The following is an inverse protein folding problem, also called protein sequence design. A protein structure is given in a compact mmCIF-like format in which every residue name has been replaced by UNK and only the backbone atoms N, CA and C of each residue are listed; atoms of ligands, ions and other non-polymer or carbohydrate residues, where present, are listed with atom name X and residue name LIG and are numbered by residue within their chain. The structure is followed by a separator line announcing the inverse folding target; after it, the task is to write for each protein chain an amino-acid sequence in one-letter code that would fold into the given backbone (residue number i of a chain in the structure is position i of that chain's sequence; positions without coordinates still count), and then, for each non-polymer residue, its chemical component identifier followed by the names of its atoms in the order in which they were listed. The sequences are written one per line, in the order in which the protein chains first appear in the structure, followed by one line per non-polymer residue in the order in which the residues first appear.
data_IF_681309985432
#
_entry.id   IF_681309985432
#
_cell.length_a   1.000
_cell.length_b   1.000
_cell.length_c   1.000
_cell.angle_alpha   90.00
_cell.angle_beta   90.00
_cell.angle_gamma   90.00
#
_symmetry.space_group_name_H-M   'P 1'
#
loop_
_entity.id
_entity.type
_entity.pdbx_description
1 polymer ?
#
# COMPACT_ATOMS: atom_id res chain seq x y z
N UNK A 1 9.15 -12.59 10.10
CA UNK A 1 7.71 -11.87 10.31
C UNK A 1 6.38 -12.58 9.15
N UNK A 2 6.57 -12.01 7.98
CA UNK A 2 5.40 -12.37 7.07
C UNK A 2 5.10 -13.64 7.03
N UNK A 3 6.13 -14.77 7.32
CA UNK A 3 5.76 -16.40 7.12
C UNK A 3 5.43 -17.00 8.56
N UNK A 4 6.43 -16.15 9.40
CA UNK A 4 5.82 -16.69 10.57
C UNK A 4 4.17 -16.08 11.50
N UNK A 5 3.22 -15.30 10.65
CA UNK A 5 2.74 -14.84 11.10
C UNK A 5 1.29 -15.63 9.92
N UNK A 6 1.65 -16.23 8.87
CA UNK A 6 0.51 -16.59 7.91
C UNK A 6 0.74 -15.45 6.82
N UNK A 7 0.68 -14.42 7.13
CA UNK A 7 0.40 -13.72 6.20
C UNK A 7 1.00 -13.79 4.55
N UNK A 8 2.11 -14.65 4.20
CA UNK A 8 3.07 -15.08 3.23
C UNK A 8 1.58 -15.88 2.59
N UNK A 9 0.91 -16.77 2.67
CA UNK A 9 -0.04 -17.86 2.47
C UNK A 9 -0.88 -16.99 1.85
N UNK A 10 -1.27 -15.80 2.13
CA UNK A 10 -2.17 -14.95 1.21
C UNK A 10 -1.49 -14.76 -0.40
N UNK A 11 -0.45 -14.75 -0.50
CA UNK A 11 0.47 -14.49 -1.73
C UNK A 11 0.53 -15.87 -2.27
N UNK A 12 -0.42 -16.67 -2.80
CA UNK A 12 -0.32 -18.34 -3.42
C UNK A 12 -1.14 -18.13 -4.20
N UNK A 13 -1.64 -19.41 -5.33
CA UNK A 13 -2.30 -19.58 -6.31
C UNK A 13 -2.41 -20.80 -5.87
N UNK A 14 -3.14 -21.68 -6.32
CA UNK A 14 -3.45 -22.91 -6.67
C UNK A 14 -2.45 -24.09 -7.24
N UNK A 15 -1.75 -23.20 -8.10
CA UNK A 15 -0.37 -23.70 -9.19
C UNK A 15 0.84 -23.68 -8.10
N UNK A 16 1.09 -22.63 -7.70
CA UNK A 16 1.84 -22.83 -6.37
C UNK A 16 2.03 -23.27 -5.29
N UNK A 17 1.03 -23.82 -5.08
CA UNK A 17 0.67 -24.54 -3.49
C UNK A 17 0.87 -26.13 -4.53
N UNK A 18 0.69 -26.39 -5.97
CA UNK A 18 0.21 -27.75 -5.97
C UNK A 18 1.87 -28.16 -6.17
N UNK A 19 2.71 -26.90 -6.88
CA UNK A 19 4.17 -27.66 -7.32
C UNK A 19 4.55 -28.38 -6.32
N UNK A 20 5.84 -28.53 -7.11
CA UNK A 20 6.77 -29.82 -5.79
C UNK A 20 7.52 -29.02 -5.13
N UNK A 21 7.87 -27.93 -5.77
CA UNK A 21 8.34 -26.91 -4.68
C UNK A 21 7.66 -25.57 -4.69
N UNK A 22 6.58 -25.80 -3.34
CA UNK A 22 5.68 -24.31 -3.25
C UNK A 22 6.24 -23.36 -3.19
N UNK A 23 5.72 -21.88 -3.68
CA UNK A 23 6.56 -20.65 -3.56
C UNK A 23 5.63 -19.75 -3.34
N UNK A 24 5.63 -18.65 -3.11
CA UNK A 24 5.37 -17.25 -2.30
C UNK A 24 5.46 -16.19 -3.74
N UNK A 25 4.67 -15.44 -4.25
CA UNK A 25 4.35 -14.01 -4.30
C UNK A 25 5.52 -12.63 -3.50
N UNK A 26 5.37 -13.00 -2.23
CA UNK A 26 5.51 -11.88 -1.09
C UNK A 26 6.74 -11.61 -0.91
N UNK A 27 7.78 -11.88 -2.10
CA UNK A 27 9.16 -11.52 -1.40
C UNK A 27 9.30 -10.52 -0.81
N UNK A 28 8.98 -8.98 -1.98
CA UNK A 28 8.85 -7.89 -1.81
C UNK A 28 8.12 -6.94 -1.28
N UNK A 29 6.79 -7.98 -0.23
CA UNK A 29 5.78 -7.07 -0.04
C UNK A 29 6.41 -6.61 1.60
N UNK A 30 5.97 -5.27 2.14
CA UNK A 30 5.98 -4.66 3.31
C UNK A 30 4.59 -4.31 3.85
N UNK A 31 3.53 -5.42 3.44
CA UNK A 31 2.16 -5.30 4.38
C UNK A 31 2.02 -5.08 5.67
N UNK A 32 3.34 -6.04 6.28
CA UNK A 32 2.99 -5.61 7.99
C UNK A 32 3.25 -4.32 8.45
N UNK A 33 4.60 -3.69 7.63
CA UNK A 33 4.73 -3.00 7.94
C UNK A 33 3.75 -1.49 7.62
N UNK A 34 2.86 -1.88 6.79
CA UNK A 34 2.41 -0.29 6.14
C UNK A 34 0.71 -0.61 7.27
N UNK A 35 0.56 -2.03 7.29
CA UNK A 35 -1.27 -2.17 8.83
C UNK A 35 -0.27 -1.41 10.38
N UNK A 36 1.07 -2.03 10.54
CA UNK A 36 1.34 -1.17 12.02
C UNK A 36 1.46 0.05 11.54
N UNK A 37 2.12 0.78 10.68
CA UNK A 37 2.05 2.27 10.63
C UNK A 37 0.56 2.66 11.37
N UNK A 38 -0.45 2.60 10.36
CA UNK A 38 -1.67 2.95 10.39
C UNK A 38 -2.43 3.08 11.92
N UNK A 39 -2.25 1.52 12.45
CA UNK A 39 -2.71 1.04 13.87
C UNK A 39 -2.25 1.68 14.76
N UNK A 40 -0.62 1.88 14.16
CA UNK A 40 0.71 3.18 15.47
C UNK A 40 -0.58 4.23 15.72
N UNK A 41 -0.24 4.98 14.27
CA UNK A 41 -0.98 6.34 14.04
C UNK A 41 -2.61 6.51 14.79
N UNK A 42 -3.35 5.44 14.53
CA UNK A 42 -4.87 5.34 15.29
C UNK A 42 -4.40 5.55 17.00
N UNK A 43 -3.45 4.60 17.44
CA UNK A 43 -3.07 4.69 18.79
C UNK A 43 -2.24 5.69 19.37
N UNK A 44 -1.55 6.49 18.37
CA UNK A 44 -0.97 8.09 18.92
C UNK A 44 -2.11 8.87 19.15
N UNK A 45 -2.94 8.93 18.03
CA UNK A 45 -4.32 9.53 18.19
C UNK A 45 -4.91 9.52 19.27
N UNK A 46 -5.37 8.40 19.37
CA UNK A 46 -6.17 7.70 20.78
C UNK A 46 -5.47 8.46 22.30
N UNK A 47 -4.25 8.06 22.38
CA UNK A 47 -2.67 8.47 23.36
C UNK A 47 -2.98 10.04 23.46
N UNK A 48 -3.06 10.63 22.41
CA UNK A 48 -2.91 12.23 22.49
C UNK A 48 -4.53 12.86 22.36
N UNK A 49 -5.61 11.97 22.52
CA UNK A 49 -7.14 12.58 22.98
C UNK A 49 -6.84 12.57 24.07
N UNK A 50 -6.40 11.14 24.56
CA UNK A 50 -6.15 10.74 26.23
C UNK A 50 -5.66 11.76 26.95
N UNK A 51 -4.76 12.64 26.41
CA UNK A 51 -3.48 13.62 27.24
C UNK A 51 -4.49 14.42 27.28
N UNK A 52 -5.14 15.15 26.31
CA UNK A 52 -5.89 16.24 26.38
C UNK A 52 -7.35 16.30 27.77
N UNK A 53 -7.43 14.99 27.75
CA UNK A 53 -8.57 14.90 29.18
C UNK A 53 -8.10 14.66 30.31
N UNK A 54 -6.95 13.99 30.38
CA UNK A 54 -6.32 13.49 32.00
C UNK A 54 -5.40 14.41 32.16
N UNK A 55 -4.57 15.05 31.42
CA UNK A 55 -2.92 15.54 31.60
C UNK A 55 -2.13 14.79 31.62
N UNK A 56 -2.26 13.04 31.33
CA UNK A 56 -1.00 12.72 31.26
C UNK A 56 -0.81 11.40 30.02
N UNK A 57 0.53 11.93 29.58
CA UNK A 57 0.81 11.47 28.25
C UNK A 57 1.13 9.72 28.56
N UNK A 58 0.90 8.86 27.68
CA UNK A 58 1.38 7.65 27.26
C UNK A 58 2.30 7.06 26.80
N UNK A 59 2.77 5.90 27.02
CA UNK A 59 3.82 4.99 26.30
C UNK A 59 2.91 3.77 25.59
N UNK A 60 2.92 3.87 24.39
CA UNK A 60 2.10 3.27 23.34
C UNK A 60 2.97 1.95 22.69
N UNK A 61 3.47 0.52 23.11
CA UNK A 61 4.01 -0.20 22.16
C UNK A 61 3.49 -1.32 21.43
N UNK A 62 3.56 -1.04 20.04
CA UNK A 62 2.57 -2.01 19.10
C UNK A 62 3.45 -3.18 18.24
N UNK A 63 3.10 -4.58 18.85
CA UNK A 63 3.49 -5.52 17.88
C UNK A 63 3.42 -5.63 16.71
N UNK A 64 4.49 -5.63 16.07
CA UNK A 64 3.77 -5.74 14.32
C UNK A 64 3.60 -6.92 14.07
N UNK A 65 3.78 -7.75 14.44
CA UNK A 65 3.26 -9.32 14.19
C UNK A 65 1.83 -9.39 14.77
N UNK A 66 1.62 -9.14 16.01
CA UNK A 66 0.00 -9.35 16.08
C UNK A 66 -0.50 -8.07 15.29
N UNK A 67 -0.43 -7.45 14.78
CA UNK A 67 -1.11 -6.55 14.23
C UNK A 67 -1.59 -7.05 12.74
N UNK A 68 -0.32 -8.11 12.32
CA UNK A 68 -0.35 -8.74 11.60
C UNK A 68 -1.35 -9.87 11.36
N UNK A 69 -1.16 -10.59 12.48
CA UNK A 69 -1.57 -11.79 12.91
C UNK A 69 -3.77 -11.14 13.02
N UNK A 70 -3.81 -9.80 13.52
CA UNK A 70 -5.19 -9.72 13.19
C UNK A 70 -5.82 -9.68 12.16
N UNK A 71 -4.85 -8.98 11.22
CA UNK A 71 -5.79 -8.85 9.36
C UNK A 71 -6.24 -9.98 9.07
N UNK A 72 -5.44 -11.53 9.80
CA UNK A 72 -5.93 -12.66 9.09
C UNK A 72 -6.85 -13.05 10.35
N UNK A 73 -7.96 -12.57 11.18
CA UNK A 73 -8.77 -13.07 12.36
C UNK A 73 -9.63 -13.81 11.22
N UNK A 74 -10.22 -13.04 10.34
CA UNK A 74 -11.14 -14.05 9.98
C UNK A 74 -10.55 -15.31 9.05
N UNK A 75 -9.47 -15.43 8.68
CA UNK A 75 -9.25 -16.79 8.07
C UNK A 75 -9.09 -17.51 9.71
N UNK A 76 -8.59 -17.54 10.66
CA UNK A 76 -8.02 -18.30 11.61
C UNK A 76 -9.63 -19.05 12.58
N UNK A 77 -10.94 -17.63 12.22
CA UNK A 77 -11.83 -18.26 12.58
C UNK A 77 -12.60 -19.25 11.64
N UNK A 78 -12.59 -18.94 10.25
CA UNK A 78 -12.98 -19.76 9.26
C UNK A 78 -12.22 -21.35 9.60
N UNK A 79 -10.72 -21.17 9.86
CA UNK A 79 -10.49 -22.86 9.86
C UNK A 79 -10.56 -23.70 11.08
N UNK A 80 -10.92 -22.35 12.40
CA UNK A 80 -11.25 -23.28 13.56
C UNK A 80 -12.30 -23.77 13.51
N UNK A 81 -13.46 -23.11 12.89
CA UNK A 81 -15.19 -23.52 12.47
C UNK A 81 -14.80 -24.49 11.96
N UNK A 82 -14.15 -25.00 10.59
CA UNK A 82 -14.03 -25.93 10.09
C UNK A 82 -13.58 -27.39 10.76
N UNK A 83 -12.66 -27.14 11.52
CA UNK A 83 -12.06 -28.04 12.33
C UNK A 83 -12.89 -28.32 13.48
N UNK A 84 -14.44 -27.79 13.94
CA UNK A 84 -15.04 -27.60 14.43
C UNK A 84 -16.02 -28.36 13.87
N UNK A 85 -16.08 -28.32 13.03
CA UNK A 85 -17.16 -29.02 11.71
C UNK A 85 -18.39 -28.17 11.48
N UNK A 86 -18.10 -26.64 11.91
CA UNK A 86 -19.60 -25.82 11.64
C UNK A 86 -19.18 -25.36 10.82
N UNK A 87 -20.69 -24.99 10.02
CA UNK A 87 -20.75 -24.31 8.69
C UNK A 87 -19.32 -23.32 7.93
N UNK A 88 -19.13 -23.10 7.19
CA UNK A 88 -18.38 -21.83 6.83
C UNK A 88 -18.64 -21.81 4.98
N UNK A 89 -19.17 -19.96 5.17
CA UNK A 89 -19.37 -20.40 3.90
C UNK A 89 -18.40 -20.07 2.89
N UNK A 90 -18.57 -20.60 1.51
CA UNK A 90 -17.08 -20.56 0.88
C UNK A 90 -17.48 -19.41 -0.18
N UNK A 91 -16.43 -18.81 -0.35
CA UNK A 91 -16.53 -17.10 -1.57
C UNK A 91 -16.91 -18.18 -2.82
N UNK A 92 -17.74 -18.28 -3.84
CA UNK A 92 -17.58 -19.28 -4.92
C UNK A 92 -17.29 -18.56 -5.82
N UNK A 93 -16.66 -17.31 -5.74
CA UNK A 93 -16.14 -16.87 -6.95
C UNK A 93 -14.81 -16.73 -7.14
N UNK A 94 -14.27 -17.22 -8.77
CA UNK A 94 -13.43 -17.42 -9.28
C UNK A 94 -12.88 -16.44 -9.58
N UNK A 95 -11.10 -16.08 -9.34
CA UNK A 95 -10.45 -15.03 -9.59
C UNK A 95 -9.46 -15.52 -10.77
N UNK A 96 -9.40 -14.60 -11.36
CA UNK A 96 -8.54 -14.68 -12.88
C UNK A 96 -7.29 -13.81 -13.03
N UNK A 97 -6.22 -14.17 -13.29
CA UNK A 97 -4.99 -13.38 -13.84
C UNK A 97 -4.92 -13.38 -15.12
N UNK A 98 -5.40 -12.63 -16.16
CA UNK A 98 -5.40 -12.56 -17.23
C UNK A 98 -4.33 -11.82 -18.21
N UNK A 99 -3.15 -12.86 -19.38
CA UNK A 99 -1.89 -12.02 -19.86
C UNK A 99 -3.25 -10.75 -21.04
N UNK A 100 -2.42 -10.15 -20.84
CA UNK A 100 -3.05 -8.66 -22.21
C UNK A 100 -2.51 -8.26 -23.21
N UNK A 101 -2.12 -7.55 -23.92
CA UNK A 101 -1.37 -7.10 -25.04
C UNK A 101 -0.41 -6.41 -24.42
N UNK A 102 0.89 -6.50 -24.57
CA UNK A 102 2.27 -5.87 -24.09
C UNK A 102 2.97 -6.52 -23.43
N UNK A 103 4.27 -6.10 -22.69
CA UNK A 103 5.29 -6.87 -22.11
C UNK A 103 4.48 -6.60 -20.40
N UNK A 104 4.27 -7.68 -19.78
CA UNK A 104 4.25 -7.72 -18.11
C UNK A 104 2.89 -7.18 -18.14
N UNK A 105 1.72 -6.85 -18.90
CA UNK A 105 0.34 -6.36 -18.84
C UNK A 105 -0.69 -7.59 -18.60
N UNK A 106 -1.14 -7.12 -17.93
CA UNK A 106 -2.33 -8.20 -17.17
C UNK A 106 -3.89 -7.55 -16.89
N UNK A 107 -4.81 -8.21 -16.67
CA UNK A 107 -6.06 -7.82 -16.28
C UNK A 107 -6.96 -8.93 -15.22
N UNK A 108 -7.27 -8.76 -14.13
CA UNK A 108 -7.75 -9.02 -13.08
C UNK A 108 -9.37 -9.63 -12.96
N UNK A 109 -10.39 -10.26 -13.16
CA UNK A 109 -11.00 -10.63 -13.21
C UNK A 109 -12.26 -11.60 -11.97
N UNK A 110 -13.34 -11.44 -11.71
CA UNK A 110 -13.88 -12.48 -10.44
C UNK A 110 -15.21 -12.39 -11.32
N UNK A 111 -15.18 -13.89 -11.05
CA UNK A 111 -16.33 -14.68 -12.25
C UNK A 111 -17.20 -15.24 -10.54
N UNK A 112 -18.08 -14.06 -9.98
CA UNK A 112 -19.03 -14.23 -8.72
C UNK A 112 -19.82 -15.48 -8.98
N UNK A 113 -20.51 -15.84 -10.53
CA UNK A 113 -21.55 -16.58 -10.75
C UNK A 113 -21.78 -17.22 -12.09
N UNK A 114 -22.88 -17.98 -12.38
CA UNK A 114 -23.11 -18.52 -13.79
C UNK A 114 -23.39 -17.43 -14.85
N UNK A 115 -23.87 -16.10 -14.05
CA UNK A 115 -24.45 -14.97 -15.21
C UNK A 115 -23.40 -14.19 -15.24
N UNK A 116 -22.23 -14.04 -14.45
CA UNK A 116 -20.86 -13.75 -15.19
C UNK A 116 -20.13 -14.60 -15.69
N UNK A 117 -20.40 -15.64 -16.02
CA UNK A 117 -19.41 -16.30 -16.73
C UNK A 117 -20.34 -16.64 -18.47
N UNK A 118 -21.53 -16.25 -18.53
CA UNK A 118 -22.18 -15.92 -19.50
C UNK A 118 -21.83 -14.49 -19.99
N UNK A 119 -21.46 -13.71 -19.31
CA UNK A 119 -21.51 -12.16 -19.67
C UNK A 119 -20.22 -12.35 -20.23
N UNK A 120 -19.13 -12.90 -19.68
CA UNK A 120 -17.56 -12.98 -20.38
C UNK A 120 -17.98 -14.13 -21.44
N UNK A 121 -18.56 -14.56 -21.97
CA UNK A 121 -18.97 -15.70 -22.95
C UNK A 121 -19.31 -14.80 -23.97
N UNK A 122 -20.41 -13.66 -24.11
CA UNK A 122 -21.12 -12.56 -24.89
C UNK A 122 -20.21 -11.68 -25.18
N UNK A 123 -18.87 -11.10 -24.29
CA UNK A 123 -18.14 -10.15 -24.98
C UNK A 123 -16.75 -10.69 -25.68
N UNK A 124 -16.19 -12.31 -25.12
CA UNK A 124 -15.36 -12.80 -25.98
C UNK A 124 -15.99 -13.09 -27.19
N UNK A 125 -17.29 -13.09 -27.26
CA UNK A 125 -17.75 -13.92 -28.82
C UNK A 125 -17.62 -15.78 -28.59
N UNK A 126 -18.04 -15.80 -27.26
CA UNK A 126 -17.00 -17.65 -27.14
C UNK A 126 -16.05 -18.00 -27.05
N UNK A 127 -15.23 -17.00 -27.51
CA UNK A 127 -13.39 -17.16 -27.63
C UNK A 127 -12.78 -17.58 -26.07
N UNK A 128 -11.93 -18.52 -26.39
CA UNK A 128 -11.56 -18.49 -24.56
C UNK A 128 -10.61 -17.08 -24.31
N UNK A 129 -11.25 -16.84 -22.66
CA UNK A 129 -11.01 -15.40 -22.85
C UNK A 129 -9.50 -15.25 -22.42
N UNK A 130 -8.63 -15.60 -22.30
CA UNK A 130 -7.31 -15.86 -22.50
C UNK A 130 -6.04 -15.55 -23.61
N UNK A 131 -6.94 -16.17 -24.47
CA UNK A 131 -6.93 -15.93 -26.25
C UNK A 131 -7.15 -14.70 -26.49
N UNK A 132 -8.46 -13.85 -25.89
CA UNK A 132 -9.20 -12.97 -26.38
C UNK A 132 -8.66 -11.99 -25.61
N UNK A 133 -8.26 -11.83 -24.20
CA UNK A 133 -7.48 -11.15 -23.24
C UNK A 133 -6.07 -10.63 -23.85
N UNK A 134 -5.31 -11.64 -24.23
CA UNK A 134 -4.20 -11.67 -24.96
C UNK A 134 -3.78 -10.51 -25.88
N UNK A 135 -4.62 -10.08 -26.82
CA UNK A 135 -4.75 -9.61 -27.66
C UNK A 135 -5.51 -7.99 -27.73
N UNK A 136 -5.56 -7.69 -26.55
CA UNK A 136 -6.06 -6.28 -26.19
C UNK A 136 -5.57 -5.76 -24.94
N UNK A 137 -5.27 -4.30 -24.77
CA UNK A 137 -4.99 -3.68 -23.75
C UNK A 137 -5.48 -3.74 -22.61
N UNK A 138 -5.10 -3.73 -21.80
CA UNK A 138 -5.22 -3.83 -20.41
C UNK A 138 -6.55 -3.35 -19.89
N UNK A 139 -6.83 -1.92 -20.22
CA UNK A 139 -7.91 -0.94 -19.89
C UNK A 139 -9.50 -1.16 -20.66
N UNK A 140 -8.94 -1.87 -22.19
CA UNK A 140 -9.81 -2.01 -23.10
C UNK A 140 -10.34 -3.42 -22.51
N UNK A 141 -10.22 -4.02 -22.21
CA UNK A 141 -10.78 -5.33 -21.46
C UNK A 141 -11.50 -5.39 -20.47
N UNK A 142 -10.76 -4.74 -19.33
CA UNK A 142 -11.46 -4.13 -18.44
C UNK A 142 -12.67 -3.37 -18.24
N UNK A 143 -12.71 -2.42 -19.39
CA UNK A 143 -14.01 -1.70 -19.29
C UNK A 143 -15.08 -2.23 -20.29
N UNK A 144 -14.92 -3.29 -21.24
CA UNK A 144 -15.74 -4.05 -21.95
C UNK A 144 -16.16 -5.18 -20.78
N UNK A 145 -15.27 -5.59 -20.32
CA UNK A 145 -16.34 -7.02 -18.75
C UNK A 145 -17.15 -5.68 -17.91
N UNK A 146 -16.63 -5.18 -17.63
CA UNK A 146 -17.19 -4.21 -16.85
C UNK A 146 -18.56 -3.49 -16.93
N UNK A 147 -18.96 -3.18 -18.45
CA UNK A 147 -20.07 -2.80 -18.80
C UNK A 147 -20.49 -3.98 -19.57
N UNK A 148 -20.11 -5.14 -19.27
CA UNK A 148 -20.80 -6.41 -18.99
C UNK A 148 -21.36 -6.66 -17.74
N UNK A 149 -21.21 -6.04 -16.30
CA UNK A 149 -21.10 -6.35 -15.55
C UNK A 149 -20.53 -7.22 -14.62
N UNK A 150 -19.37 -7.76 -15.73
CA UNK A 150 -18.05 -8.77 -14.76
C UNK A 150 -17.13 -8.02 -14.35
N UNK A 151 -16.92 -7.76 -12.69
CA UNK A 151 -15.61 -7.05 -11.85
C UNK A 151 -14.69 -7.62 -12.73
N UNK A 152 -14.27 -6.74 -13.46
CA UNK A 152 -12.64 -6.58 -13.94
C UNK A 152 -11.83 -5.40 -13.63
N UNK A 153 -10.43 -5.23 -13.39
CA UNK A 153 -9.45 -4.48 -13.12
C UNK A 153 -8.46 -4.43 -14.19
N UNK A 154 -7.46 -4.02 -14.62
CA UNK A 154 -6.10 -3.57 -15.16
C UNK A 154 -4.75 -3.45 -14.17
N UNK A 155 -4.19 -4.67 -14.12
CA UNK A 155 -2.97 -4.30 -13.10
C UNK A 155 -2.47 -2.85 -13.48
N UNK A 156 -2.44 -2.06 -12.54
CA UNK A 156 -1.75 -0.99 -12.35
C UNK A 156 -0.29 -1.00 -12.60
N UNK A 157 0.86 -0.80 -12.96
CA UNK A 157 2.31 -0.18 -12.75
C UNK A 157 2.19 1.23 -12.17
N UNK A 158 3.57 1.11 -11.36
CA UNK A 158 3.51 2.38 -10.77
C UNK A 158 3.43 3.72 -11.22
N UNK A 159 3.69 3.96 -12.91
CA UNK A 159 3.68 4.77 -13.90
C UNK A 159 1.74 4.88 -14.34
N UNK A 160 1.23 3.75 -14.26
CA UNK A 160 -0.53 3.75 -14.50
C UNK A 160 -1.16 4.27 -13.79
N UNK A 161 -0.65 3.89 -12.15
CA UNK A 161 -1.43 4.71 -10.89
C UNK A 161 -1.24 6.87 -10.90
N UNK A 162 -0.45 7.18 -11.50
CA UNK A 162 -0.26 8.44 -11.73
C UNK A 162 -0.75 8.82 -12.68
N UNK A 163 -1.08 7.95 -13.73
CA UNK A 163 -2.07 9.18 -14.52
C UNK A 163 -3.31 8.34 -14.05
N UNK A 164 -3.71 7.44 -13.00
CA UNK A 164 -4.95 6.77 -13.17
C UNK A 164 -6.46 7.84 -13.21
N UNK A 165 -7.13 8.00 -13.57
CA UNK A 165 -8.72 9.04 -13.82
C UNK A 165 -9.37 8.93 -12.47
N UNK A 166 -9.19 8.19 -11.23
CA UNK A 166 -9.98 8.32 -9.98
C UNK A 166 -8.91 8.91 -9.32
N UNK A 167 -7.71 8.48 -9.45
CA UNK A 167 -6.38 9.07 -8.44
C UNK A 167 -6.12 11.02 -8.84
N UNK A 168 -6.34 11.08 -9.78
CA UNK A 168 -6.16 12.17 -11.09
C UNK A 168 -7.49 13.17 -10.43
N UNK A 169 -8.54 13.10 -10.30
CA UNK A 169 -9.81 13.21 -9.47
C UNK A 169 -9.69 13.80 -8.36
N UNK A 170 -8.79 12.96 -7.51
CA UNK A 170 -9.08 12.75 -5.90
C UNK A 170 -7.82 13.74 -5.98
N UNK A 171 -6.52 13.92 -6.79
CA UNK A 171 -5.77 14.65 -6.22
C UNK A 171 -4.47 14.01 -5.10
N UNK A 172 -4.69 13.06 -5.32
CA UNK A 172 -3.81 12.02 -4.53
C UNK A 172 -2.46 12.67 -4.78
N UNK A 173 -1.66 13.17 -5.91
CA UNK A 173 -0.08 13.32 -5.78
C UNK A 173 -0.17 14.87 -6.29
N UNK A 174 0.81 15.50 -6.06
CA UNK A 174 1.04 16.59 -6.18
C UNK A 174 2.64 16.90 -6.65
N UNK A 175 3.08 17.93 -7.45
CA UNK A 175 4.61 17.75 -7.87
C UNK A 175 4.97 18.50 -6.25
N UNK A 176 6.09 17.66 -6.26
CA UNK A 176 7.13 18.35 -5.23
C UNK A 176 8.48 18.36 -5.55
N UNK A 177 9.09 19.31 -5.13
CA UNK A 177 10.27 20.30 -6.01
C UNK A 177 11.28 19.70 -4.71
N UNK A 178 12.45 19.29 -5.17
CA UNK A 178 13.78 18.24 -4.35
C UNK A 178 15.29 18.83 -5.13
N UNK A 179 15.99 19.12 -3.89
CA UNK A 179 16.90 19.53 -4.35
C UNK A 179 17.83 18.54 -5.21
N UNK A 180 17.78 17.70 -5.07
CA UNK A 180 18.42 15.90 -5.30
C UNK A 180 17.59 15.60 -6.83
N UNK A 181 16.59 16.55 -7.15
CA UNK A 181 16.00 16.16 -8.80
C UNK A 181 16.01 17.35 -9.25
N UNK A 182 16.08 17.03 -10.77
CA UNK A 182 16.30 18.86 -11.88
C UNK A 182 14.60 18.73 -12.31
N UNK A 183 14.13 17.96 -11.96
CA UNK A 183 12.66 17.49 -12.30
C UNK A 183 11.71 17.84 -11.28
N UNK A 184 10.74 18.15 -11.14
CA UNK A 184 9.53 18.06 -9.79
C UNK A 184 9.72 16.54 -9.43
N UNK A 185 9.11 16.32 -8.81
CA UNK A 185 8.68 14.48 -8.54
C UNK A 185 7.00 14.60 -8.21
N UNK A 186 6.24 13.51 -8.48
CA UNK A 186 4.60 13.57 -7.78
C UNK A 186 4.89 13.03 -6.38
N UNK A 187 4.39 13.79 -5.35
CA UNK A 187 4.25 13.13 -4.38
C UNK A 187 2.84 12.95 -3.48
N UNK A 188 2.74 11.79 -2.65
CA UNK A 188 1.38 11.43 -2.21
C UNK A 188 1.11 12.61 -1.19
N UNK A 189 -0.37 13.31 -1.33
CA UNK A 189 -0.72 14.28 -0.27
C UNK A 189 -1.33 13.56 0.98
N UNK A 190 -2.35 13.57 0.85
CA UNK A 190 -2.84 13.07 2.12
C UNK A 190 -4.23 11.96 1.92
N UNK A 191 -4.22 11.23 3.22
CA UNK A 191 -4.69 9.88 2.81
C UNK A 191 -6.54 10.25 2.57
N UNK A 192 -6.79 11.29 2.52
CA UNK A 192 -8.20 11.27 2.79
C UNK A 192 -8.56 12.90 1.90
N UNK A 193 -10.14 13.12 1.55
CA UNK A 193 -10.24 14.61 2.13
C UNK A 193 -10.68 15.24 3.28
N UNK A 194 -10.44 16.08 3.57
CA UNK A 194 -10.70 16.88 5.11
C UNK A 194 -11.37 18.60 4.67
N UNK A 195 -12.67 18.13 5.37
CA UNK A 195 -13.57 19.35 4.85
C UNK A 195 -13.12 20.84 5.44
N UNK A 196 -12.82 20.30 6.71
CA UNK A 196 -12.77 21.73 7.85
C UNK A 196 -10.91 21.38 8.55
N UNK A 197 -10.38 20.39 7.87
CA UNK A 197 -9.12 20.63 8.22
C UNK A 197 -7.94 21.06 6.71
N UNK A 198 -7.42 22.12 6.87
CA UNK A 198 -6.69 22.10 5.41
C UNK A 198 -5.14 21.35 5.13
N UNK A 199 -5.16 21.16 4.17
CA UNK A 199 -4.28 19.97 3.73
C UNK A 199 -3.50 20.68 4.53
N UNK A 200 -1.72 19.87 4.77
CA UNK A 200 -0.38 20.23 4.75
C UNK A 200 0.00 20.66 4.13
N UNK A 201 0.86 21.42 4.39
CA UNK A 201 2.42 22.45 3.66
C UNK A 201 2.97 21.01 3.08
N UNK A 202 2.90 20.80 2.04
CA UNK A 202 4.25 19.71 1.39
C UNK A 202 5.05 20.30 1.24
N UNK A 203 6.44 19.77 2.37
CA UNK A 203 7.83 20.36 2.28
C UNK A 203 8.71 18.89 1.96
N UNK A 204 10.12 19.30 0.61
CA UNK A 204 11.00 18.57 -0.01
C UNK A 204 11.22 17.57 1.45
N UNK A 205 11.47 16.26 1.08
CA UNK A 205 12.25 15.44 2.36
C UNK A 205 14.02 16.39 3.21
N UNK A 206 13.96 16.51 4.11
CA UNK A 206 15.15 17.27 4.37
C UNK A 206 16.54 16.62 4.24
N UNK A 207 17.71 17.36 4.16
CA UNK A 207 18.62 16.87 3.38
C UNK A 207 19.57 16.36 4.85
N UNK A 208 20.27 15.47 4.59
CA UNK A 208 21.19 15.00 5.65
C UNK A 208 21.52 16.23 6.46
N UNK A 209 21.29 16.62 7.52
CA UNK A 209 22.39 17.60 8.61
C UNK A 209 21.73 19.06 7.96
N UNK A 210 20.48 19.41 7.20
CA UNK A 210 20.00 19.86 7.00
C UNK A 210 19.32 21.37 8.03
N UNK A 211 18.87 20.82 8.87
CA UNK A 211 18.31 20.89 10.61
C UNK A 211 19.23 20.82 11.44
N UNK A 212 20.70 20.24 11.49
CA UNK A 212 21.25 19.83 12.57
C UNK A 212 21.34 21.44 13.63
N UNK A 213 21.47 22.19 13.08
CA UNK A 213 22.21 23.97 13.73
C UNK A 213 19.98 24.14 15.06
N UNK A 214 19.85 23.95 13.96
CA UNK A 214 18.30 24.39 14.29
C UNK A 214 17.69 23.42 15.36
N UNK A 215 17.66 22.30 15.52
CA UNK A 215 17.36 21.02 16.40
C UNK A 215 17.96 21.48 17.85
N UNK A 216 19.36 22.06 17.60
CA UNK A 216 20.90 21.69 18.97
C UNK A 216 20.35 23.18 19.63
N UNK A 217 19.96 24.06 18.63
CA UNK A 217 19.77 25.06 19.53
C UNK A 217 18.36 25.24 20.07
N UNK A 218 17.14 25.04 19.10
CA UNK A 218 15.77 25.14 19.48
C UNK A 218 15.04 23.80 20.49
N UNK A 219 15.34 22.68 20.47
CA UNK A 219 15.04 21.48 21.03
C UNK A 219 16.15 21.03 22.21
N UNK A 220 17.69 21.28 21.94
CA UNK A 220 18.52 20.76 23.32
C UNK A 220 19.29 22.04 23.98
N UNK A 221 18.64 23.30 23.49
CA UNK A 221 19.02 24.27 23.85
C UNK A 221 20.55 24.92 23.94
N UNK A 222 21.33 24.26 23.09
CA UNK A 222 23.04 24.04 22.87
C UNK A 222 23.04 25.28 22.29
N UNK A 223 24.39 25.91 23.16
CA UNK A 223 24.85 27.31 21.99
C UNK A 223 25.32 27.48 20.85
N UNK A 224 25.79 28.48 19.94
CA UNK A 224 26.32 28.21 18.82
C UNK A 224 27.82 27.83 18.89
N UNK A 225 28.52 28.07 20.08
CA UNK A 225 30.00 27.62 20.15
C UNK A 225 30.20 26.25 20.27
N UNK A 226 29.21 25.93 20.92
CA UNK A 226 29.08 24.02 21.53
C UNK A 226 29.02 23.50 20.30
N UNK A 227 27.97 23.78 19.35
CA UNK A 227 27.67 23.03 18.44
C UNK A 227 28.48 23.28 17.28
N UNK A 228 29.29 24.34 16.74
CA UNK A 228 30.65 24.89 16.02
C UNK A 228 31.72 23.95 16.33
N UNK A 229 31.97 23.64 17.83
CA UNK A 229 32.93 22.88 18.24
C UNK A 229 32.49 21.27 17.60
N UNK A 230 31.29 20.77 17.93
CA UNK A 230 30.35 19.59 17.23
C UNK A 230 30.92 18.90 16.07
N UNK A 231 30.86 20.10 15.31
CA UNK A 231 30.46 20.46 13.82
C UNK A 231 32.15 20.45 13.40
N UNK A 232 32.82 21.12 13.56
CA UNK A 232 34.45 20.58 13.70
C UNK A 232 34.85 19.64 14.19
N UNK A 233 34.67 19.16 15.41
CA UNK A 233 35.14 17.49 15.63
C UNK A 233 34.50 16.08 14.82
N UNK A 234 33.37 16.77 14.03
CA UNK A 234 32.87 15.87 13.00
C UNK A 234 31.79 15.04 13.56
N UNK A 235 31.19 15.09 15.28
CA UNK A 235 30.38 14.35 16.09
C UNK A 235 28.80 14.75 15.46
N UNK A 236 28.90 16.28 14.64
CA UNK A 236 27.81 16.41 13.90
C UNK A 236 28.11 16.95 12.47
N UNK A 237 27.06 16.43 11.86
CA UNK A 237 26.93 17.09 10.30
C UNK A 237 26.20 18.25 9.84
N UNK A 238 26.07 18.83 8.68
CA UNK A 238 25.52 19.88 8.37
C UNK A 238 25.56 19.35 6.72
N UNK A 239 24.24 19.78 6.20
CA UNK A 239 24.21 19.85 5.08
C UNK A 239 25.07 21.26 4.37
N UNK A 240 25.70 20.48 3.06
CA UNK A 240 26.82 21.70 2.40
C UNK A 240 26.19 21.99 1.43
N UNK A 241 25.35 22.04 0.75
CA UNK A 241 24.28 22.39 -0.27
C UNK A 241 24.95 21.13 -1.59
N UNK A 242 24.68 20.97 -2.91
CA UNK A 242 25.91 20.68 -4.46
C UNK A 242 26.28 21.79 -4.38
N UNK A 243 27.76 21.35 -4.43
CA UNK A 243 28.75 22.11 -4.83
C UNK A 243 28.65 22.15 -6.55
#
# INVERSE_FOLDING_TARGET
MRATTGVTWLWTSEETRAAPRPSFYDATTIFPDHVAARITAIAALAAFIGREHTGTGAHVHISQAEVAVNQLATAYVADAARSAQLPVADDPAVHRVLPCEGDDEWCVISLRDDDDRAAVAAVTGGADVSEWTSNRDKTVVADALQRAGVPAAPMNRAVDVLADPQLTFRKVFSDMTHPLFDEPMPTETGPAPYIHIPPAELRPAPMPGEHTREICQKLLAMDADEIDRLIAEGVLSTYQGRS
#
